data_IF_358035927054
#
_entry.id   IF_358035927054
#
_cell.length_a   1.000
_cell.length_b   1.000
_cell.length_c   1.000
_cell.angle_alpha   90.00
_cell.angle_beta   90.00
_cell.angle_gamma   90.00
#
_symmetry.space_group_name_H-M   'P 1'
#
loop_
_entity.id
_entity.type
_entity.pdbx_description
1 polymer ?
#
# COMPACT_ATOMS: atom_id res chain seq x y z
N UNK A 1 -1.39 -11.84 -0.04
CA UNK A 1 -2.53 -10.76 -0.06
C UNK A 1 -2.61 -10.24 1.35
N UNK A 2 -2.29 -9.06 1.42
CA UNK A 2 -2.88 -8.19 2.78
C UNK A 2 -4.18 -7.16 2.33
N UNK A 3 -5.11 -7.11 3.18
CA UNK A 3 -6.40 -6.07 3.17
C UNK A 3 -5.93 -5.22 4.53
N UNK A 4 -6.32 -4.21 3.89
CA UNK A 4 -6.45 -3.30 4.94
C UNK A 4 -7.59 -2.32 5.05
N UNK A 5 -8.79 -2.73 4.00
CA UNK A 5 -9.82 -2.42 3.32
C UNK A 5 -11.14 -2.90 3.92
N UNK A 6 -11.70 -3.66 3.66
CA UNK A 6 -13.36 -4.41 4.14
C UNK A 6 -12.88 -5.15 5.23
N UNK A 7 -11.95 -5.96 5.56
CA UNK A 7 -11.80 -7.04 6.62
C UNK A 7 -11.39 -6.72 7.70
N UNK A 8 -10.96 -4.95 7.98
CA UNK A 8 -10.35 -4.27 8.85
C UNK A 8 -11.69 -3.59 9.19
N UNK A 9 -11.43 -3.84 10.43
CA UNK A 9 -12.59 -3.14 11.61
C UNK A 9 -11.88 -1.87 11.61
N UNK A 10 -12.83 -0.34 11.72
CA UNK A 10 -12.55 0.57 12.16
C UNK A 10 -11.32 1.27 12.86
N UNK A 11 -12.18 0.81 14.21
CA UNK A 11 -10.83 0.75 15.26
C UNK A 11 -9.62 0.20 15.17
N UNK A 12 -9.25 -0.72 14.35
CA UNK A 12 -7.78 -1.92 14.47
C UNK A 12 -7.32 -0.93 12.89
N UNK A 13 -7.70 -0.31 12.05
CA UNK A 13 -6.90 0.18 11.05
C UNK A 13 -5.40 0.71 10.89
N UNK A 14 -5.06 1.61 12.48
CA UNK A 14 -3.66 2.12 12.53
C UNK A 14 -2.76 0.68 13.09
N UNK A 15 -3.64 0.35 14.15
CA UNK A 15 -3.08 -1.60 14.17
C UNK A 15 -2.51 -2.14 13.12
N UNK A 16 -3.63 -2.50 12.25
CA UNK A 16 -3.60 -3.56 11.20
C UNK A 16 -2.41 -2.73 9.87
N UNK A 17 -2.36 -1.14 9.61
CA UNK A 17 -1.56 -0.67 8.84
C UNK A 17 -0.03 -0.97 9.06
N UNK A 18 0.38 -0.40 10.44
CA UNK A 18 1.29 -1.15 11.33
C UNK A 18 2.30 -2.37 11.41
N UNK A 19 0.96 -3.69 10.79
CA UNK A 19 1.14 -5.19 11.30
C UNK A 19 1.77 -5.30 10.02
N UNK A 20 0.48 -4.40 9.07
CA UNK A 20 1.18 -4.63 7.74
C UNK A 20 2.30 -4.68 6.99
N UNK A 21 2.98 -2.93 7.71
CA UNK A 21 4.49 -2.67 6.99
C UNK A 21 5.93 -3.36 7.48
N UNK A 22 5.34 -3.82 9.26
CA UNK A 22 6.38 -4.72 9.45
C UNK A 22 6.23 -6.62 8.93
N UNK A 23 5.09 -6.75 8.46
CA UNK A 23 4.86 -7.77 8.04
C UNK A 23 5.70 -7.38 6.48
N UNK A 24 5.62 -6.88 5.68
CA UNK A 24 5.88 -6.49 4.65
C UNK A 24 7.64 -6.59 4.73
N UNK A 25 8.27 -5.85 5.68
CA UNK A 25 9.80 -6.15 5.68
C UNK A 25 10.07 -7.56 6.39
N UNK A 26 9.39 -8.20 6.76
CA UNK A 26 9.53 -9.83 7.55
C UNK A 26 10.45 -10.66 6.23
N UNK A 27 11.42 -11.67 6.72
CA UNK A 27 12.08 -12.13 6.02
C UNK A 27 11.15 -13.70 4.84
N UNK A 28 9.80 -13.93 5.74
CA UNK A 28 9.45 -14.95 5.30
C UNK A 28 8.99 -14.44 4.17
N UNK A 29 8.31 -13.53 4.05
CA UNK A 29 7.70 -12.87 2.30
C UNK A 29 8.96 -12.31 1.11
N UNK A 30 10.40 -12.65 1.69
CA UNK A 30 11.59 -11.96 0.65
C UNK A 30 11.12 -13.09 -0.71
N UNK A 31 10.51 -13.47 -0.55
CA UNK A 31 10.51 -14.61 -2.08
C UNK A 31 9.18 -14.61 -2.89
N UNK A 32 8.17 -14.20 -1.88
CA UNK A 32 6.84 -13.89 -2.51
C UNK A 32 6.16 -12.64 -2.71
N UNK A 33 5.56 -12.77 -3.38
CA UNK A 33 5.23 -11.53 -4.30
C UNK A 33 3.70 -11.10 -3.11
N UNK A 34 4.13 -9.77 -2.59
CA UNK A 34 2.97 -9.12 -1.91
C UNK A 34 2.24 -8.02 -2.04
N UNK A 35 1.06 -8.15 -1.94
CA UNK A 35 -0.29 -7.67 -2.58
C UNK A 35 -0.87 -6.94 -1.62
N UNK A 36 -0.77 -5.68 -1.24
CA UNK A 36 -1.99 -5.03 -0.59
C UNK A 36 -3.05 -4.19 -1.02
N UNK A 37 -4.26 -4.40 -0.60
CA UNK A 37 -5.11 -4.04 -0.95
C UNK A 37 -5.43 -2.42 0.14
N UNK A 38 -5.42 -1.55 -0.49
CA UNK A 38 -5.63 -0.30 0.69
C UNK A 38 -7.12 0.18 0.78
N UNK A 39 -7.41 1.60 1.34
CA UNK A 39 -8.72 2.55 1.56
C UNK A 39 -7.95 3.84 0.75
N UNK A 40 -9.56 3.93 0.09
CA UNK A 40 -9.43 4.96 -1.09
C UNK A 40 -8.95 6.37 -0.60
N UNK A 41 -8.65 6.80 -1.67
CA UNK A 41 -7.44 8.39 -1.38
C UNK A 41 -8.60 9.52 -0.36
N UNK A 42 -9.76 9.49 -0.65
CA UNK A 42 -10.19 10.38 -0.39
C UNK A 42 -10.99 10.01 1.29
N UNK A 43 -10.81 8.81 1.72
CA UNK A 43 -11.03 8.50 2.93
C UNK A 43 -10.03 9.05 3.90
N UNK A 44 -10.29 8.53 5.34
CA UNK A 44 -9.04 9.23 6.74
C UNK A 44 -7.99 7.93 6.43
N UNK A 45 -8.06 7.29 6.03
CA UNK A 45 -6.83 5.94 5.90
C UNK A 45 -6.19 5.76 4.62
N UNK A 46 -6.74 6.52 3.52
CA UNK A 46 -6.17 5.92 2.37
C UNK A 46 -4.58 6.24 2.03
N UNK A 47 -4.32 7.76 2.27
CA UNK A 47 -2.62 7.92 2.36
C UNK A 47 -2.05 7.54 3.29
N UNK A 48 -2.07 7.26 4.36
CA UNK A 48 -1.60 6.81 5.49
C UNK A 48 -1.33 5.29 5.30
N UNK A 49 -2.36 4.33 4.54
CA UNK A 49 -2.64 3.35 3.83
C UNK A 49 -1.02 2.83 3.15
N UNK A 50 -1.23 3.78 1.82
CA UNK A 50 -0.60 3.69 1.11
C UNK A 50 1.15 4.03 0.92
N UNK A 51 1.52 5.39 2.08
CA UNK A 51 2.42 5.30 2.42
C UNK A 51 3.33 4.15 3.09
N UNK A 52 2.59 3.35 4.31
CA UNK A 52 3.00 2.13 4.59
C UNK A 52 3.54 1.30 3.74
N UNK A 53 2.55 1.04 3.08
CA UNK A 53 2.70 -0.57 1.96
C UNK A 53 4.09 0.15 1.01
N UNK A 54 3.99 1.38 0.72
CA UNK A 54 5.01 1.70 -0.60
C UNK A 54 6.44 1.77 0.54
N UNK A 55 6.60 2.81 1.63
CA UNK A 55 7.70 2.30 2.45
C UNK A 55 7.33 0.81 3.12
N UNK A 56 6.87 0.04 3.37
CA UNK A 56 7.05 -0.93 3.64
C UNK A 56 7.53 -2.34 2.76
N UNK A 57 7.33 -1.58 0.89
CA UNK A 57 8.06 -2.66 -0.09
C UNK A 57 7.40 -3.46 -0.34
N UNK A 58 6.10 -3.45 -0.40
CA UNK A 58 4.63 -4.32 -1.44
C UNK A 58 5.63 -4.29 -2.60
N UNK A 59 5.13 -5.20 -3.15
CA UNK A 59 5.21 -5.74 -4.93
C UNK A 59 4.05 -4.85 -5.48
N UNK A 60 2.24 -4.97 -4.37
CA UNK A 60 1.41 -4.28 -5.66
C UNK A 60 0.41 -3.86 -4.92
N UNK A 61 0.02 -2.84 -5.23
CA UNK A 61 -0.74 -2.03 -3.86
C UNK A 61 -2.05 -2.11 -5.12
N UNK A 62 -3.02 -2.61 -4.76
CA UNK A 62 -4.55 -2.73 -5.01
C UNK A 62 -5.38 -2.05 -4.22
N UNK A 63 -6.38 -1.27 -5.43
CA UNK A 63 -7.32 0.04 -5.26
C UNK A 63 -8.21 -0.34 -5.06
N UNK A 64 -9.43 0.06 -3.98
CA UNK A 64 -10.50 -0.13 -3.51
C UNK A 64 -11.28 0.02 -4.46
N UNK A 65 -12.64 0.27 -4.51
CA UNK A 65 -13.90 1.04 -5.06
C UNK A 65 -13.62 1.93 -6.21
N UNK A 66 -12.70 1.24 -7.22
CA UNK A 66 -12.29 2.52 -7.94
C UNK A 66 -13.50 2.46 -9.19
N UNK A 67 -14.30 3.75 -9.41
CA UNK A 67 -15.10 4.50 -9.75
C UNK A 67 -14.66 4.85 -11.33
N UNK A 68 -13.29 5.74 -11.17
CA UNK A 68 -12.81 6.53 -12.60
C UNK A 68 -11.78 6.16 -12.96
N UNK A 69 -10.98 6.74 -13.45
CA UNK A 69 -9.57 6.76 -14.58
C UNK A 69 -8.99 7.42 -13.02
N UNK A 70 -9.18 8.55 -13.25
CA UNK A 70 -8.99 9.85 -11.92
C UNK A 70 -7.87 9.49 -10.75
N UNK A 71 -8.73 8.10 -10.10
CA UNK A 71 -8.31 7.37 -9.15
C UNK A 71 -7.63 6.70 -9.29
N UNK A 72 -6.74 5.77 -10.33
CA UNK A 72 -5.86 5.42 -10.52
C UNK A 72 -4.41 6.45 -11.12
N UNK A 73 -4.87 7.60 -11.42
CA UNK A 73 -4.08 8.69 -11.89
C UNK A 73 -3.37 9.10 -10.46
N UNK A 74 -3.89 9.59 -9.64
CA UNK A 74 -4.14 10.00 -8.30
C UNK A 74 -3.56 8.98 -7.37
N UNK A 75 -3.42 7.94 -7.11
CA UNK A 75 -2.47 6.89 -6.49
C UNK A 75 -1.43 6.83 -6.90
N UNK A 76 -1.44 6.95 -8.63
CA UNK A 76 0.03 6.85 -9.30
C UNK A 76 0.98 8.21 -8.77
N UNK A 77 0.63 9.05 -9.14
CA UNK A 77 1.21 10.32 -8.89
C UNK A 77 1.64 10.65 -6.76
N UNK A 78 0.61 9.71 -6.30
CA UNK A 78 1.40 9.68 -4.90
C UNK A 78 2.32 8.84 -4.25
N UNK A 79 2.16 7.95 -5.14
CA UNK A 79 3.06 6.44 -5.49
C UNK A 79 4.19 6.83 -5.97
N UNK A 80 4.37 7.44 -6.93
CA UNK A 80 5.44 8.12 -7.14
C UNK A 80 6.32 8.99 -6.45
N UNK A 81 5.30 9.87 -5.83
CA UNK A 81 6.11 10.79 -4.88
C UNK A 81 6.54 9.50 -3.77
N UNK A 82 5.83 8.79 -3.32
CA UNK A 82 6.34 8.45 -1.72
C UNK A 82 7.91 7.60 -2.23
N UNK A 83 8.34 6.86 -3.63
CA UNK A 83 9.05 6.21 -4.32
C UNK A 83 10.74 7.02 -4.08
N UNK A 84 10.63 7.77 -3.53
CA UNK A 84 12.07 8.34 -3.64
C UNK A 84 13.31 7.27 -3.68
N UNK A 85 14.30 7.13 -3.39
CA UNK A 85 15.38 6.44 -3.89
C UNK A 85 15.84 5.34 -2.42
N UNK A 86 15.77 5.50 -1.40
CA UNK A 86 15.92 5.21 -0.17
C UNK A 86 15.39 3.44 -0.37
N UNK A 87 14.09 3.31 -0.85
CA UNK A 87 13.31 2.32 -1.14
C UNK A 87 13.88 1.53 -2.46
N UNK A 88 15.32 1.30 -2.93
CA UNK A 88 15.18 0.45 -4.29
C UNK A 88 15.31 -1.10 -3.80
N UNK A 89 14.06 -1.82 -3.52
CA UNK A 89 14.41 -3.33 -3.23
C UNK A 89 13.74 -4.18 -3.81
N UNK A 90 12.70 -3.96 -4.18
CA UNK A 90 11.77 -4.51 -5.52
C UNK A 90 11.29 -4.27 -6.37
N UNK A 91 10.57 -4.67 -7.73
CA UNK A 91 11.07 -4.08 -9.48
C UNK A 91 9.70 -3.72 -9.43
N UNK A 92 8.93 -2.88 -8.63
CA UNK A 92 7.99 -2.14 -9.16
C UNK A 92 8.39 -0.72 -10.42
N UNK A 93 7.80 -1.27 -11.21
CA UNK A 93 8.07 -0.32 -12.37
C UNK A 93 8.52 1.12 -12.02
N UNK A 94 9.42 1.93 -12.21
CA UNK A 94 9.38 3.16 -12.22
C UNK A 94 8.60 3.59 -12.22
N UNK A 95 8.01 4.43 -11.91
CA UNK A 95 6.95 5.66 -12.03
C UNK A 95 8.45 6.71 -12.32
#
# INVERSE_FOLDING_TARGET
MFDLEDSVALREKDAARRLVYHALQHPLYRDVETIVRVNALDSEWGVNDLEAVVRGGADVVRLPKTDTAQDVIDIETKFCALKTPAVANRAVPAC
#
